data_IF_439583714857
#
_entry.id   IF_439583714857
#
_cell.length_a   1.000
_cell.length_b   1.000
_cell.length_c   1.000
_cell.angle_alpha   90.00
_cell.angle_beta   90.00
_cell.angle_gamma   90.00
#
_symmetry.space_group_name_H-M   'P 1'
#
loop_
_entity.id
_entity.type
_entity.pdbx_description
1 polymer ?
#
# COMPACT_ATOMS: atom_id res chain seq x y z
N UNK A 1 -0.04 11.62 26.11
CA UNK A 1 1.04 11.50 25.69
C UNK A 1 0.78 10.08 24.47
N UNK A 2 0.84 10.37 22.96
CA UNK A 2 0.36 9.31 22.11
C UNK A 2 1.05 8.02 22.51
N UNK A 3 0.35 6.66 22.59
CA UNK A 3 0.72 5.45 22.18
C UNK A 3 1.97 5.11 21.47
N UNK A 4 2.83 4.85 21.40
CA UNK A 4 3.40 4.32 20.34
C UNK A 4 2.81 2.84 19.71
N UNK A 5 2.95 2.95 18.32
CA UNK A 5 1.99 1.78 17.98
C UNK A 5 3.08 1.15 16.43
N UNK A 6 2.72 0.02 16.49
CA UNK A 6 3.38 -0.86 14.88
C UNK A 6 3.07 -1.14 14.37
N UNK A 7 3.74 -1.02 12.89
CA UNK A 7 2.89 -1.02 11.18
C UNK A 7 3.64 -2.36 10.78
N UNK A 8 3.41 -3.49 10.00
CA UNK A 8 3.78 -4.41 9.75
C UNK A 8 3.73 -4.20 8.54
N UNK A 9 4.77 -4.06 7.54
CA UNK A 9 4.93 -4.34 5.86
C UNK A 9 5.43 -5.85 5.75
N UNK A 10 4.53 -6.72 5.10
CA UNK A 10 4.90 -8.26 5.35
C UNK A 10 5.98 -8.22 4.15
N UNK A 11 5.71 -7.70 3.13
CA UNK A 11 6.47 -7.03 1.82
C UNK A 11 6.40 -6.29 0.82
N UNK A 12 7.21 -6.26 0.02
CA UNK A 12 7.67 -4.73 -0.82
C UNK A 12 6.04 -4.59 -2.01
N UNK A 13 5.58 -5.80 -2.35
CA UNK A 13 4.45 -5.50 -3.14
C UNK A 13 3.56 -6.97 -3.57
N UNK A 14 2.56 -6.68 -3.38
CA UNK A 14 1.35 -7.53 -3.20
C UNK A 14 1.43 -9.35 -4.51
N UNK A 15 1.93 -9.85 -3.85
CA UNK A 15 2.05 -11.42 -5.45
C UNK A 15 3.84 -11.63 -5.65
N UNK A 16 4.53 -10.92 -4.88
CA UNK A 16 6.07 -11.02 -4.80
C UNK A 16 6.60 -12.59 -3.73
N UNK A 17 5.50 -12.67 -2.61
CA UNK A 17 5.49 -13.61 -1.89
C UNK A 17 6.30 -13.40 -0.69
N UNK A 18 7.00 -14.03 0.52
CA UNK A 18 7.62 -13.55 1.63
C UNK A 18 7.47 -15.28 2.05
N UNK A 19 8.55 -15.74 3.02
CA UNK A 19 8.58 -16.85 3.71
C UNK A 19 7.58 -16.63 4.99
N UNK A 20 6.95 -17.57 5.41
CA UNK A 20 6.11 -18.21 6.53
C UNK A 20 6.16 -17.79 7.55
N UNK A 21 7.69 -18.33 7.98
CA UNK A 21 7.99 -18.07 8.96
C UNK A 21 8.43 -16.60 9.92
N UNK A 22 8.71 -16.02 8.60
CA UNK A 22 8.64 -14.52 9.11
C UNK A 22 7.43 -14.11 9.36
N UNK A 23 6.13 -14.04 8.61
CA UNK A 23 5.31 -14.10 9.24
C UNK A 23 4.85 -14.22 10.69
N UNK A 24 5.04 -15.41 10.98
CA UNK A 24 5.29 -16.36 12.16
C UNK A 24 5.97 -15.18 13.17
N UNK A 25 6.69 -15.27 13.21
CA UNK A 25 7.77 -14.07 13.41
C UNK A 25 7.29 -12.84 13.76
N UNK A 26 6.83 -12.27 13.38
CA UNK A 26 5.92 -11.17 13.25
C UNK A 26 4.82 -11.00 13.98
N UNK A 27 3.85 -12.40 14.05
CA UNK A 27 3.22 -12.52 14.84
C UNK A 27 3.01 -12.07 16.27
N UNK A 28 4.35 -12.93 16.55
CA UNK A 28 4.63 -12.81 18.28
C UNK A 28 4.88 -11.26 18.41
N UNK A 29 4.91 -10.46 18.06
CA UNK A 29 5.33 -9.43 18.40
C UNK A 29 3.63 -8.11 18.40
N UNK A 30 4.11 -7.22 18.84
CA UNK A 30 2.49 -6.37 18.58
C UNK A 30 2.63 -6.05 17.41
N UNK A 31 1.37 -5.77 16.59
CA UNK A 31 0.84 -4.65 15.75
C UNK A 31 -0.06 -4.51 15.92
N UNK A 32 -0.69 -3.11 14.86
CA UNK A 32 -1.48 -2.23 14.90
C UNK A 32 -2.38 -2.07 13.22
N UNK A 33 -1.56 -2.20 12.38
CA UNK A 33 -1.69 -1.90 11.20
C UNK A 33 -0.97 -3.24 10.25
N UNK A 34 -2.07 -4.12 9.36
CA UNK A 34 -0.61 -4.67 8.10
C UNK A 34 -1.20 -3.41 6.70
N UNK A 35 0.11 -3.10 6.31
CA UNK A 35 0.29 -2.07 5.46
C UNK A 35 0.91 -3.00 4.40
N UNK A 36 0.38 -2.86 2.74
CA UNK A 36 1.05 -3.64 1.66
C UNK A 36 0.71 -3.10 0.64
N UNK A 37 1.37 -2.48 0.01
CA UNK A 37 1.46 -1.81 -1.38
C UNK A 37 1.35 -3.15 -2.39
N UNK A 38 0.42 -2.64 -3.48
CA UNK A 38 0.41 -3.77 -4.30
C UNK A 38 1.02 -2.73 -5.83
N UNK A 39 1.58 -1.88 -5.77
CA UNK A 39 1.47 -0.64 -7.23
C UNK A 39 2.73 -0.49 -7.25
N UNK A 40 3.03 -0.07 -8.79
CA UNK A 40 4.38 0.55 -9.20
C UNK A 40 4.15 0.95 -10.56
N UNK A 41 5.59 2.16 -10.54
CA UNK A 41 5.09 2.65 -11.97
C UNK A 41 6.47 2.33 -13.42
N UNK A 42 7.24 1.08 -12.56
CA UNK A 42 8.33 1.05 -12.92
C UNK A 42 8.06 -0.12 -14.62
N UNK A 43 7.32 -0.64 -14.30
CA UNK A 43 6.14 -1.41 -15.73
C UNK A 43 5.62 -0.40 -16.70
N UNK A 44 5.67 0.58 -16.69
CA UNK A 44 5.06 1.77 -17.65
C UNK A 44 3.79 1.31 -17.69
N UNK A 45 2.91 2.00 -18.47
CA UNK A 45 1.88 2.43 -18.75
C UNK A 45 0.60 1.09 -19.40
N UNK A 46 1.35 -0.29 -19.57
CA UNK A 46 0.89 -1.15 -20.12
C UNK A 46 -0.10 -1.90 -19.32
N UNK A 47 -0.15 -2.28 -18.11
CA UNK A 47 -0.61 -2.57 -17.22
C UNK A 47 -2.32 -1.69 -17.12
N UNK A 48 -1.84 -0.72 -16.69
CA UNK A 48 -2.56 0.36 -16.52
C UNK A 48 -3.96 0.48 -17.51
N UNK A 49 -3.20 0.32 -18.95
CA UNK A 49 -3.67 0.71 -20.08
C UNK A 49 -4.40 -0.80 -20.57
N UNK A 50 -4.57 -1.90 -20.58
CA UNK A 50 -4.89 -3.26 -20.57
C UNK A 50 -5.65 -3.66 -19.08
N UNK A 51 -5.92 -2.75 -17.86
CA UNK A 51 -6.57 -3.38 -17.15
C UNK A 51 -6.14 -4.78 -16.18
N UNK A 52 -5.36 -5.13 -16.54
CA UNK A 52 -4.67 -6.27 -16.31
C UNK A 52 -3.65 -6.40 -14.86
N UNK A 53 -3.41 -7.08 -14.07
CA UNK A 53 -2.51 -7.15 -12.71
C UNK A 53 -0.99 -7.46 -13.36
N UNK A 54 -0.01 -6.74 -12.48
CA UNK A 54 1.28 -6.97 -12.87
C UNK A 54 1.59 -8.13 -12.38
N UNK A 55 1.43 -8.34 -10.97
CA UNK A 55 1.11 -9.75 -10.17
C UNK A 55 0.53 -10.98 -10.93
N UNK A 56 0.86 -11.69 -10.55
CA UNK A 56 -0.20 -13.20 -11.03
C UNK A 56 -0.99 -13.42 -10.08
N UNK A 57 -2.19 -13.63 -10.35
CA UNK A 57 -3.54 -13.86 -9.29
C UNK A 57 -3.12 -15.11 -8.34
N UNK A 58 -2.12 -15.89 -8.73
CA UNK A 58 -2.07 -17.33 -7.88
C UNK A 58 -1.08 -16.85 -6.92
N UNK A 59 -0.01 -15.91 -7.23
CA UNK A 59 0.71 -15.07 -5.67
C UNK A 59 -0.06 -14.50 -5.07
N UNK A 60 -0.80 -13.51 -5.62
CA UNK A 60 -1.69 -12.66 -4.86
C UNK A 60 -2.81 -13.49 -4.06
N UNK A 61 -3.37 -14.31 -4.32
CA UNK A 61 -4.20 -15.00 -3.47
C UNK A 61 -3.07 -15.87 -2.45
N UNK A 62 -2.32 -16.48 -2.37
CA UNK A 62 -1.20 -17.09 -1.64
C UNK A 62 -0.91 -15.71 -0.80
N UNK A 63 -0.48 -14.93 -1.08
CA UNK A 63 -0.25 -14.09 -0.10
C UNK A 63 -1.40 -13.57 0.68
N UNK A 64 -2.79 -13.06 0.18
CA UNK A 64 -4.04 -12.73 0.56
C UNK A 64 -4.37 -14.05 1.45
N UNK A 65 -4.12 -15.24 1.37
CA UNK A 65 -4.42 -16.16 2.41
C UNK A 65 -3.75 -16.76 3.29
N UNK A 66 -2.37 -15.87 3.48
CA UNK A 66 -1.53 -15.84 4.82
C UNK A 66 -1.95 -14.76 5.74
N UNK A 67 -1.88 -13.28 4.77
CA UNK A 67 -2.28 -12.22 5.33
C UNK A 67 -3.43 -11.74 6.25
N UNK A 68 -4.89 -12.34 5.34
CA UNK A 68 -5.71 -11.72 5.84
C UNK A 68 -5.97 -12.69 7.05
N UNK A 69 -6.27 -14.08 7.61
CA UNK A 69 -6.55 -15.04 8.24
C UNK A 69 -6.00 -13.92 9.85
N UNK A 70 -4.55 -13.64 9.75
CA UNK A 70 -3.46 -12.97 10.34
C UNK A 70 -3.83 -11.85 10.82
N UNK A 71 -4.40 -10.52 10.18
CA UNK A 71 -4.78 -9.71 10.32
C UNK A 71 -6.08 -9.74 11.09
N UNK A 72 -7.19 -10.68 10.66
CA UNK A 72 -8.39 -11.03 11.45
C UNK A 72 -8.23 -11.67 12.85
N UNK A 73 -7.21 -12.26 12.72
CA UNK A 73 -6.93 -13.47 14.19
C UNK A 73 -6.67 -12.21 15.24
N UNK A 74 -5.41 -11.32 14.72
CA UNK A 74 -5.11 -9.90 15.75
C UNK A 74 -5.94 -8.95 15.85
N UNK A 75 -6.97 -8.78 15.06
CA UNK A 75 -8.23 -8.21 15.48
C UNK A 75 -7.45 -6.91 15.25
N UNK A 76 -6.44 -6.35 13.82
CA UNK A 76 -6.00 -5.43 13.29
C UNK A 76 -6.58 -4.67 12.25
N UNK A 77 -6.54 -3.61 11.26
CA UNK A 77 -6.78 -3.55 9.98
C UNK A 77 -5.92 -3.85 9.21
N UNK A 78 -6.03 -4.15 7.68
CA UNK A 78 -5.20 -4.28 6.79
C UNK A 78 -5.33 -3.59 5.52
N UNK A 79 -4.25 -2.70 5.50
CA UNK A 79 -4.78 -1.77 4.04
C UNK A 79 -3.81 -2.17 2.57
N UNK A 80 -4.51 -2.23 1.81
CA UNK A 80 -3.58 -2.47 0.56
C UNK A 80 -4.08 -1.10 0.08
N UNK A 81 -2.78 -0.25 -0.87
CA UNK A 81 -2.72 0.52 -1.70
C UNK A 81 -2.19 -0.30 -3.01
N UNK A 82 -2.75 0.80 -3.73
CA UNK A 82 -2.89 0.42 -5.87
C UNK A 82 -2.75 -1.49 -5.88
N UNK A 83 -4.15 -1.35 -6.37
CA UNK A 83 -4.62 -2.61 -6.15
C UNK A 83 -4.25 -3.21 -7.63
N UNK A 84 -4.33 -4.65 -7.45
CA UNK A 84 -3.55 -4.87 -9.18
C UNK A 84 -2.18 -4.44 -9.98
N UNK A 85 -1.94 -3.26 -9.13
CA UNK A 85 -0.29 -2.85 -9.86
C UNK A 85 -0.34 -1.38 -10.23
N UNK A 86 -1.89 -1.25 -10.87
CA UNK A 86 -1.62 0.26 -11.80
C UNK A 86 -2.98 0.81 -10.76
N UNK A 87 -3.74 0.25 -10.10
CA UNK A 87 -4.86 0.87 -9.55
C UNK A 87 -6.07 1.87 -10.07
N UNK A 88 -6.76 1.32 -10.86
CA UNK A 88 -7.96 1.57 -12.19
C UNK A 88 -8.72 0.67 -11.51
N UNK A 89 -10.20 1.06 -11.99
CA UNK A 89 -11.36 0.18 -11.66
C UNK A 89 -11.12 -1.06 -11.69
N UNK A 90 -10.71 -1.39 -12.88
CA UNK A 90 -10.34 -3.25 -13.24
C UNK A 90 -9.48 -3.68 -12.22
N UNK A 91 -8.76 -3.58 -12.10
CA UNK A 91 -7.40 -3.69 -11.10
C UNK A 91 -7.97 -3.91 -9.21
N UNK A 92 -8.95 -2.90 -9.18
CA UNK A 92 -9.41 -2.68 -7.84
C UNK A 92 -10.25 -4.23 -7.54
N UNK A 93 -11.30 -3.90 -8.73
CA UNK A 93 -12.60 -5.05 -8.59
C UNK A 93 -11.72 -6.39 -8.68
N UNK A 94 -10.85 -6.75 -9.79
CA UNK A 94 -9.90 -7.73 -9.41
C UNK A 94 -9.34 -8.37 -8.46
N UNK A 95 -8.87 -7.45 -7.59
CA UNK A 95 -7.96 -7.48 -6.11
C UNK A 95 -9.32 -8.01 -5.01
N UNK A 96 -10.47 -7.21 -5.15
CA UNK A 96 -11.54 -7.36 -4.16
C UNK A 96 -11.79 -8.63 -4.28
N UNK A 97 -11.97 -9.14 -5.54
CA UNK A 97 -12.86 -10.43 -5.79
C UNK A 97 -11.85 -12.03 -5.34
N UNK A 98 -10.38 -11.25 -5.07
CA UNK A 98 -9.48 -12.75 -4.54
C UNK A 98 -9.77 -12.47 -3.16
N UNK A 99 -9.45 -11.38 -2.44
CA UNK A 99 -10.09 -11.15 -1.10
C UNK A 99 -11.16 -11.99 -0.34
N UNK A 100 -12.28 -11.51 -1.33
CA UNK A 100 -13.89 -12.13 -1.22
C UNK A 100 -13.54 -13.56 -1.43
N UNK A 101 -12.98 -14.52 -2.44
CA UNK A 101 -12.69 -15.65 -2.73
C UNK A 101 -12.32 -16.20 -1.08
N UNK A 102 -10.77 -15.56 -0.64
CA UNK A 102 -9.88 -15.94 0.66
C UNK A 102 -10.77 -15.72 1.29
N UNK A 103 -11.57 -14.88 2.36
CA UNK A 103 -12.49 -14.58 3.20
C UNK A 103 -13.63 -15.83 2.93
N UNK A 104 -14.20 -16.60 2.31
CA UNK A 104 -14.67 -17.17 1.81
C UNK A 104 -14.28 -18.84 2.12
N UNK A 105 -13.23 -19.04 1.87
CA UNK A 105 -12.49 -20.38 1.73
C UNK A 105 -11.74 -20.26 3.45
N UNK A 106 -11.97 -18.70 3.85
CA UNK A 106 -10.75 -19.28 5.55
C UNK A 106 -12.15 -18.82 6.52
N UNK A 107 -13.54 -18.68 5.81
CA UNK A 107 -14.76 -17.93 6.78
C UNK A 107 -14.24 -16.77 8.10
N UNK A 108 -13.93 -16.02 7.25
CA UNK A 108 -14.17 -14.46 7.56
C UNK A 108 -14.18 -13.63 7.64
N UNK A 109 -14.66 -13.11 8.26
CA UNK A 109 -16.00 -12.06 8.88
C UNK A 109 -15.38 -10.86 8.93
N UNK A 110 -15.28 -9.21 7.97
CA UNK A 110 -14.84 -8.33 8.69
C UNK A 110 -15.32 -7.10 7.66
N UNK A 111 -15.18 -5.58 7.91
CA UNK A 111 -15.75 -4.52 7.03
C UNK A 111 -14.82 -4.03 6.35
N UNK A 112 -15.32 -4.25 4.83
CA UNK A 112 -13.95 -3.80 3.73
C UNK A 112 -14.76 -2.49 3.30
N UNK A 113 -13.58 -1.73 3.11
CA UNK A 113 -13.64 -0.47 2.04
C UNK A 113 -12.99 -0.61 1.33
N UNK A 114 -13.44 0.13 -0.07
CA UNK A 114 -13.30 -0.47 -1.50
C UNK A 114 -13.12 1.45 -2.02
N UNK A 115 -11.69 1.96 -2.03
CA UNK A 115 -11.47 3.51 -2.32
C UNK A 115 -10.85 3.38 -3.72
N UNK A 116 -12.14 3.98 -5.20
CA UNK A 116 -11.75 4.28 -5.98
C UNK A 116 -10.71 4.99 -6.47
N UNK A 117 -9.80 5.40 -7.40
CA UNK A 117 -8.69 6.02 -8.11
C UNK A 117 -9.49 6.62 -9.31
N UNK A 118 -9.99 5.87 -10.32
CA UNK A 118 -10.75 6.59 -11.64
C UNK A 118 -10.65 7.72 -11.41
N UNK A 119 -10.19 8.49 -12.64
CA UNK A 119 -10.90 9.94 -12.51
C UNK A 119 -12.20 10.03 -14.13
N UNK A 120 -12.71 10.79 -14.10
CA UNK A 120 -13.77 10.88 -14.90
C UNK A 120 -12.97 11.76 -16.13
N UNK A 121 -12.94 11.26 -17.67
CA UNK A 121 -12.62 12.39 -17.90
C UNK A 121 -13.09 13.71 -18.29
N UNK A 122 -14.61 13.81 -18.16
CA UNK A 122 -15.33 14.55 -18.02
C UNK A 122 -15.03 16.16 -16.93
N UNK A 123 -14.86 15.23 -16.11
CA UNK A 123 -14.20 16.29 -14.72
C UNK A 123 -12.56 16.79 -15.36
N UNK A 124 -11.69 15.94 -15.59
CA UNK A 124 -10.70 16.33 -16.25
C UNK A 124 -10.74 17.12 -17.12
N UNK A 125 -11.68 17.29 -18.07
CA UNK A 125 -11.45 18.21 -19.24
C UNK A 125 -12.09 19.21 -18.72
N UNK A 126 -13.28 19.68 -17.45
CA UNK A 126 -13.35 20.96 -17.20
C UNK A 126 -12.46 21.70 -16.16
N UNK A 127 -11.55 20.58 -15.51
CA UNK A 127 -10.09 21.14 -14.84
C UNK A 127 -9.20 21.76 -15.75
N UNK A 128 -8.70 21.40 -16.38
CA UNK A 128 -7.62 21.39 -18.10
C UNK A 128 -8.73 22.91 -18.71
N UNK A 129 -9.84 22.91 -19.14
CA UNK A 129 -10.84 24.61 -19.08
C UNK A 129 -10.65 25.29 -18.39
N UNK A 130 -10.17 25.24 -16.96
CA UNK A 130 -10.26 25.59 -15.65
C UNK A 130 -8.42 26.68 -15.69
N UNK A 131 -7.77 25.96 -15.65
CA UNK A 131 -6.00 25.87 -15.95
C UNK A 131 -5.75 25.53 -14.79
N UNK A 132 -6.57 24.04 -14.13
CA UNK A 132 -6.26 23.62 -12.83
C UNK A 132 -5.20 22.77 -12.59
N UNK A 133 -5.10 21.80 -13.98
CA UNK A 133 -4.37 20.98 -14.01
C UNK A 133 -2.47 21.45 -14.83
N UNK A 134 -1.68 21.20 -13.91
CA UNK A 134 -0.63 21.79 -13.73
C UNK A 134 0.53 20.39 -13.98
N UNK A 135 0.75 20.37 -15.49
CA UNK A 135 1.49 19.48 -15.77
C UNK A 135 3.18 19.23 -14.82
N UNK A 136 3.44 18.21 -15.11
CA UNK A 136 5.05 17.58 -14.62
C UNK A 136 5.50 16.62 -15.74
N UNK A 137 6.65 17.37 -15.96
CA UNK A 137 7.56 16.58 -16.92
C UNK A 137 6.84 15.93 -18.07
N UNK A 138 5.96 16.10 -18.58
CA UNK A 138 5.19 15.51 -19.86
C UNK A 138 6.20 15.93 -21.11
N UNK A 139 6.46 17.19 -21.46
CA UNK A 139 7.18 18.08 -22.28
C UNK A 139 6.83 18.57 -23.05
N UNK A 140 4.97 18.38 -23.14
CA UNK A 140 4.21 19.16 -24.48
C UNK A 140 3.26 19.89 -23.39
N UNK A 141 2.13 20.36 -23.92
CA UNK A 141 0.83 21.25 -23.03
C UNK A 141 -0.57 20.01 -23.40
N UNK A 142 -0.68 19.58 -22.44
CA UNK A 142 -1.91 18.39 -22.16
C UNK A 142 -2.73 18.84 -23.04
N UNK A 143 -3.68 18.52 -23.97
CA UNK A 143 -4.58 19.01 -24.40
C UNK A 143 -6.01 18.42 -24.18
N UNK A 144 -7.38 18.02 -24.26
CA UNK A 144 -8.40 17.56 -24.13
C UNK A 144 -8.72 15.76 -25.22
N UNK A 145 -7.75 16.21 -25.87
CA UNK A 145 -7.72 14.76 -26.84
C UNK A 145 -6.49 13.84 -26.44
N UNK A 146 -5.78 13.87 -25.28
CA UNK A 146 -4.56 13.44 -24.82
C UNK A 146 -5.80 12.79 -23.54
N UNK A 147 -6.67 13.38 -22.62
CA UNK A 147 -7.43 12.59 -21.52
C UNK A 147 -8.25 11.84 -22.89
N UNK A 148 -9.05 12.14 -23.83
CA UNK A 148 -10.08 11.42 -24.94
C UNK A 148 -9.19 9.83 -25.06
N UNK A 149 -7.43 10.48 -25.43
CA UNK A 149 -6.69 8.60 -25.74
C UNK A 149 -6.64 8.20 -24.22
N UNK A 150 -6.70 7.89 -23.58
CA UNK A 150 -6.63 7.98 -22.39
C UNK A 150 -7.65 6.29 -22.15
N UNK A 151 -6.91 5.10 -21.77
CA UNK A 151 -7.83 4.12 -21.73
C UNK A 151 -8.68 4.26 -19.99
N UNK A 152 -7.52 4.48 -19.44
CA UNK A 152 -7.78 4.67 -17.65
C UNK A 152 -7.04 5.63 -17.49
N UNK A 153 -7.88 6.89 -16.16
CA UNK A 153 -6.80 7.70 -15.66
C UNK A 153 -7.16 7.94 -14.34
N UNK A 154 -6.28 7.65 -13.48
CA UNK A 154 -5.91 7.40 -12.15
C UNK A 154 -5.33 8.30 -10.86
N UNK A 155 -5.46 8.63 -9.91
CA UNK A 155 -5.23 9.48 -9.03
C UNK A 155 -4.91 8.92 -8.04
N UNK A 156 -3.30 9.42 -7.68
CA UNK A 156 -2.51 9.14 -6.57
C UNK A 156 -3.62 9.70 -5.52
N UNK A 157 -3.73 9.05 -4.43
CA UNK A 157 -4.32 9.56 -3.46
C UNK A 157 -3.49 9.28 -1.67
N UNK A 158 -3.76 10.11 -1.50
CA UNK A 158 -3.24 10.21 0.12
C UNK A 158 -3.86 10.00 1.08
N UNK A 159 -3.50 10.23 2.50
CA UNK A 159 -3.98 9.02 3.42
C UNK A 159 -5.64 9.81 3.91
N UNK A 160 -5.81 10.27 3.29
CA UNK A 160 -7.28 11.14 3.63
C UNK A 160 -8.57 10.09 3.38
N UNK A 161 -8.67 9.65 2.19
CA UNK A 161 -9.61 8.44 2.14
C UNK A 161 -9.43 6.88 3.02
N UNK A 162 -8.19 6.80 3.68
CA UNK A 162 -7.78 5.15 4.12
C UNK A 162 -7.87 5.77 5.59
N UNK A 163 -7.57 6.56 6.08
CA UNK A 163 -7.88 7.14 7.28
C UNK A 163 -9.48 7.23 7.51
N UNK A 164 -10.20 7.75 6.56
CA UNK A 164 -11.81 7.59 6.80
C UNK A 164 -12.48 6.71 6.84
N UNK A 165 -11.79 5.80 6.28
CA UNK A 165 -12.43 4.28 5.92
C UNK A 165 -11.53 3.61 7.19
N UNK A 166 -10.65 3.47 8.07
CA UNK A 166 -10.29 3.18 9.43
C UNK A 166 -11.06 3.71 10.88
N UNK A 167 -11.05 5.07 10.54
CA UNK A 167 -11.81 5.83 11.51
C UNK A 167 -13.84 5.44 10.76
N UNK A 168 -14.06 4.95 10.17
CA UNK A 168 -15.61 4.27 9.78
C UNK A 168 -15.51 2.35 10.74
N UNK A 169 -14.10 2.00 10.97
CA UNK A 169 -14.11 0.88 11.29
C UNK A 169 -13.88 -0.22 10.24
N UNK A 170 -13.64 -0.02 9.29
CA UNK A 170 -12.57 -0.82 8.07
C UNK A 170 -11.86 -1.80 8.41
N UNK A 171 -12.50 -2.44 8.74
CA UNK A 171 -11.12 -4.00 8.97
C UNK A 171 -10.52 -4.41 7.86
N UNK A 172 -10.48 -3.97 6.53
CA UNK A 172 -9.47 -4.28 5.55
C UNK A 172 -9.94 -2.82 3.91
N UNK A 173 -9.02 -2.07 4.03
CA UNK A 173 -8.70 -1.27 3.18
C UNK A 173 -8.37 -1.62 2.13
N UNK A 174 -9.06 -1.56 0.68
CA UNK A 174 -8.45 -2.12 -0.26
C UNK A 174 -8.73 -0.18 -1.05
N UNK A 175 -7.48 0.27 -1.87
CA UNK A 175 -7.96 1.25 -2.41
C UNK A 175 -7.24 1.14 -3.95
N UNK A 176 -7.41 1.86 -5.02
CA UNK A 176 -7.10 2.02 -6.74
C UNK A 176 -5.61 2.70 -6.35
N UNK A 177 -5.32 3.58 -6.87
CA UNK A 177 -3.73 4.49 -6.62
C UNK A 177 -4.11 4.87 -5.50
N UNK A 178 -2.83 4.56 -4.56
CA UNK A 178 -2.10 5.33 -3.66
C UNK A 178 -1.03 5.63 -3.38
N UNK A 179 -0.61 6.70 -2.61
CA UNK A 179 0.97 6.60 -2.39
C UNK A 179 1.45 5.59 -1.29
N UNK A 180 2.03 4.84 -1.29
CA UNK A 180 2.99 3.93 -0.74
C UNK A 180 3.19 4.43 0.43
N UNK A 181 3.67 5.05 0.85
CA UNK A 181 4.41 5.26 2.37
C UNK A 181 2.91 5.72 3.38
N UNK A 182 2.05 6.09 2.39
CA UNK A 182 0.95 6.68 3.05
C UNK A 182 0.42 5.63 3.95
N UNK A 183 -0.13 4.55 2.89
CA UNK A 183 -0.59 3.23 3.81
C UNK A 183 0.25 3.07 4.69
N UNK A 184 1.59 2.97 5.12
CA UNK A 184 1.45 2.60 6.31
C UNK A 184 1.75 3.72 7.75
N UNK A 185 1.76 5.26 6.95
CA UNK A 185 1.64 6.50 8.11
C UNK A 185 0.36 6.58 8.39
N UNK A 186 -0.93 6.51 7.50
CA UNK A 186 -2.43 6.69 7.35
C UNK A 186 -2.58 6.51 8.93
N UNK A 187 -2.55 5.17 9.68
CA UNK A 187 -3.05 5.19 11.11
C UNK A 187 -2.16 5.92 11.70
N UNK A 188 -0.80 6.11 12.18
CA UNK A 188 -0.30 6.77 13.13
C UNK A 188 -0.49 7.86 12.80
N UNK A 189 -0.60 8.91 11.87
CA UNK A 189 -1.32 10.14 11.98
C UNK A 189 -2.64 10.56 12.12
N UNK A 190 -3.26 9.62 12.01
CA UNK A 190 -5.00 9.58 12.49
C UNK A 190 -5.17 9.44 14.06
N UNK A 191 -3.44 8.83 14.69
CA UNK A 191 -3.15 8.37 16.08
C UNK A 191 -2.39 9.68 16.59
N UNK A 192 -2.30 10.90 15.59
CA UNK A 192 -1.65 11.74 16.34
C UNK A 192 0.13 11.81 16.61
N UNK A 193 0.85 10.97 15.53
CA UNK A 193 1.72 10.99 15.13
C UNK A 193 2.02 11.92 14.61
N UNK A 194 3.36 12.76 14.56
CA UNK A 194 4.22 13.67 13.49
C UNK A 194 4.12 13.21 12.09
N UNK A 195 3.37 13.83 10.93
CA UNK A 195 3.14 13.50 9.68
C UNK A 195 4.44 13.24 8.96
N UNK A 196 5.61 14.15 9.39
CA UNK A 196 6.89 13.78 9.09
C UNK A 196 7.76 12.70 9.15
N UNK A 197 7.13 12.36 10.16
CA UNK A 197 7.70 11.37 11.51
C UNK A 197 7.28 10.43 10.29
N UNK A 198 5.70 10.07 10.54
CA UNK A 198 5.07 9.17 10.09
C UNK A 198 5.49 8.60 8.75
N UNK A 199 5.47 9.76 7.69
CA UNK A 199 6.23 9.42 6.40
C UNK A 199 7.18 9.03 6.19
N UNK A 200 8.15 9.36 6.93
CA UNK A 200 9.62 8.71 6.81
C UNK A 200 9.45 7.40 7.18
N UNK A 201 9.21 6.88 8.12
CA UNK A 201 8.54 5.75 8.58
C UNK A 201 8.13 5.01 7.55
N UNK A 202 7.15 4.94 7.15
CA UNK A 202 6.69 4.97 5.38
C UNK A 202 7.57 4.44 4.53
N UNK A 203 8.03 5.35 4.02
CA UNK A 203 9.02 5.37 3.13
C UNK A 203 10.10 4.38 3.18
N UNK A 204 10.13 3.98 4.20
CA UNK A 204 11.49 3.03 4.94
C UNK A 204 10.83 1.47 4.86
N UNK A 205 9.58 1.71 4.99
CA UNK A 205 9.19 0.13 4.84
C UNK A 205 7.88 -0.34 4.11
N UNK A 206 7.52 0.66 2.64
CA UNK A 206 6.70 0.06 2.05
C UNK A 206 7.10 -0.72 0.95
N UNK A 207 8.89 -1.05 0.99
CA UNK A 207 9.58 -1.91 -0.10
C UNK A 207 9.61 -3.03 1.00
N UNK A 208 9.37 -3.50 2.04
CA UNK A 208 9.47 -4.61 3.16
C UNK A 208 11.08 -4.62 3.22
N UNK A 209 11.07 -5.44 3.18
CA UNK A 209 12.70 -5.79 3.90
C UNK A 209 13.92 -5.22 3.06
N UNK A 210 13.92 -4.63 1.74
CA UNK A 210 15.01 -4.55 1.05
C UNK A 210 15.82 -3.25 1.71
N UNK A 211 15.30 -2.85 3.00
CA UNK A 211 16.14 -2.32 4.71
C UNK A 211 17.38 -3.40 5.29
N UNK A 212 17.14 -4.56 4.47
CA UNK A 212 17.91 -5.29 5.47
C UNK A 212 18.53 -6.44 5.08
N UNK A 213 19.70 -7.08 5.46
CA UNK A 213 20.54 -7.76 4.83
C UNK A 213 20.35 -9.27 5.70
N UNK A 214 20.33 -10.50 4.50
CA UNK A 214 20.22 -10.34 3.43
C UNK A 214 19.52 -10.15 2.34
N UNK A 215 19.43 -9.57 1.44
CA UNK A 215 18.21 -8.99 0.71
C UNK A 215 17.69 -10.03 -0.28
N UNK A 216 15.65 -10.24 0.41
CA UNK A 216 15.55 -11.15 -0.20
C UNK A 216 13.67 -10.26 0.02
N UNK A 217 12.84 -11.11 -0.61
CA UNK A 217 11.33 -10.82 -0.50
C UNK A 217 10.81 -11.25 1.38
N UNK A 218 10.88 -10.22 2.37
CA UNK A 218 9.96 -10.32 3.49
C UNK A 218 9.73 -9.40 3.93
N UNK A 219 9.46 -9.35 5.34
CA UNK A 219 8.71 -8.11 5.57
C UNK A 219 9.31 -7.77 6.96
N UNK A 220 8.73 -6.28 7.71
CA UNK A 220 9.56 -5.54 8.26
C UNK A 220 8.79 -5.17 9.15
N UNK A 221 8.76 -4.69 10.03
CA UNK A 221 8.29 -3.92 11.38
C UNK A 221 8.70 -2.53 11.90
N UNK A 222 7.94 -1.61 11.77
CA UNK A 222 8.26 -0.44 12.32
C UNK A 222 7.09 -0.31 13.35
N UNK A 223 8.15 -0.03 14.58
CA UNK A 223 7.47 0.78 15.70
C UNK A 223 7.69 2.48 15.73
N UNK A 224 6.80 3.21 15.71
CA UNK A 224 6.58 4.32 15.79
C UNK A 224 6.48 5.19 17.64
N UNK A 225 7.04 6.13 17.70
CA UNK A 225 6.76 6.94 18.77
C UNK A 225 6.90 8.52 18.32
N UNK A 226 6.74 9.04 19.04
CA UNK A 226 6.56 10.65 19.39
C UNK A 226 7.42 11.22 18.57
N UNK A 227 8.36 10.80 18.77
CA UNK A 227 9.48 10.90 18.66
C UNK A 227 10.86 10.81 17.78
N UNK A 228 10.71 9.41 17.52
CA UNK A 228 11.30 8.48 16.59
C UNK A 228 10.83 7.15 16.34
N UNK A 229 11.16 6.10 15.41
CA UNK A 229 10.75 5.06 15.18
C UNK A 229 11.90 4.24 15.25
N UNK A 230 11.38 2.98 15.28
CA UNK A 230 12.46 1.75 15.21
C UNK A 230 11.53 0.75 14.32
N UNK A 231 12.74 -0.02 13.02
CA UNK A 231 12.64 -0.65 12.41
C UNK A 231 13.46 -1.84 12.80
N UNK A 232 12.77 -2.86 12.65
CA UNK A 232 13.11 -4.74 12.53
C UNK A 232 13.11 -5.61 11.25
N UNK A 233 13.35 -6.24 10.93
CA UNK A 233 12.81 -7.15 9.86
C UNK A 233 11.96 -8.36 10.61
N UNK A 234 11.35 -8.87 9.41
CA UNK A 234 10.12 -10.22 10.42
C UNK A 234 11.42 -11.26 10.89
N UNK A 235 12.12 -11.78 9.83
CA UNK A 235 12.75 -12.49 9.80
C UNK A 235 13.82 -12.46 11.22
N UNK A 236 14.45 -12.96 12.40
CA UNK A 236 15.26 -13.07 13.02
C UNK A 236 16.97 -13.40 12.39
N UNK A 237 17.32 -13.78 11.75
CA UNK A 237 18.30 -13.73 10.67
C UNK A 237 18.68 -12.72 9.72
N UNK A 238 17.57 -11.78 10.17
CA UNK A 238 18.01 -10.70 9.19
C UNK A 238 18.28 -9.62 9.91
N UNK A 239 19.23 -8.40 9.74
CA UNK A 239 19.61 -7.30 10.03
C UNK A 239 19.30 -5.55 9.32
N UNK A 240 18.48 -4.43 9.82
CA UNK A 240 18.69 -3.22 9.21
C UNK A 240 20.32 -2.70 9.28
N UNK A 241 20.79 -2.01 8.49
CA UNK A 241 22.28 -1.73 8.74
C UNK A 241 21.40 0.43 8.84
N UNK A 242 21.89 0.98 8.88
CA UNK A 242 22.06 2.66 8.91
C UNK A 242 22.15 3.06 7.62
N UNK A 243 23.13 2.40 7.36
CA UNK A 243 23.12 2.77 5.54
C UNK A 243 22.07 2.26 4.68
N UNK A 244 21.42 0.62 5.27
CA UNK A 244 20.35 0.72 4.18
C UNK A 244 19.19 1.32 4.68
N UNK A 245 19.05 1.67 5.93
CA UNK A 245 18.02 2.62 6.33
C UNK A 245 18.15 4.08 5.40
N UNK A 246 19.09 4.53 5.30
CA UNK A 246 19.29 6.10 5.15
C UNK A 246 18.85 6.20 3.69
N UNK A 247 20.00 4.89 2.80
CA UNK A 247 19.92 5.08 1.38
C UNK A 247 18.51 4.90 1.17
N UNK A 248 17.92 4.17 1.35
CA UNK A 248 16.27 3.57 1.09
C UNK A 248 15.23 4.97 1.27
N UNK A 249 15.83 6.08 2.30
CA UNK A 249 14.64 7.31 2.31
C UNK A 249 15.37 8.24 1.15
N UNK A 250 16.69 7.83 0.36
CA UNK A 250 16.74 8.65 -0.98
C UNK A 250 16.16 7.76 -1.90
N UNK A 251 15.58 6.86 -1.84
CA UNK A 251 15.85 5.74 -2.75
C UNK A 251 14.20 6.40 -3.29
N UNK A 252 14.11 5.98 -5.31
CA UNK A 252 12.46 6.74 -5.65
C UNK A 252 12.24 8.00 -5.52
#
# INVERSE_FOLDING_TARGET
>A
MTAPLCVYAPLGMLGYGFPEPSLRAALERPIDIFAVDAGSTDPGPYYLGTGKSFTSRTMVKRDLSLLLPAACRKGVPFVIGSAGGAGGDPHLAWTVEIIREVAAEHGLHFRMAVIHAEQGKAALKQSLERGEIIDFETGYDLGPEDIDACTHIVGQMGIEPIVGALERGAGVVVAGRAFDAGLSAALPIARGIDPGLAYHMGKIVECGSLVAVPRTSDGVLARVSPDHFLIAPADPAKRCTVELVAAHTLYE
#
